data_IF_193905914542
#
_entry.id   IF_193905914542
#
_cell.length_a   1.000
_cell.length_b   1.000
_cell.length_c   1.000
_cell.angle_alpha   90.00
_cell.angle_beta   90.00
_cell.angle_gamma   90.00
#
_symmetry.space_group_name_H-M   'P 1'
#
loop_
_entity.id
_entity.type
_entity.pdbx_description
1 polymer ?
#
# COMPACT_ATOMS: atom_id res chain seq x y z
N UNK A 1 23.67 -13.14 1.79
CA UNK A 1 23.38 -11.84 1.72
C UNK A 1 23.58 -11.56 2.88
N UNK A 2 24.50 -10.22 3.21
CA UNK A 2 23.83 -9.90 4.15
C UNK A 2 22.70 -9.24 4.64
N UNK A 3 22.14 -9.47 5.84
CA UNK A 3 20.84 -9.06 6.26
C UNK A 3 20.99 -7.57 6.84
N UNK A 4 22.54 -7.44 7.29
CA UNK A 4 21.97 -5.57 7.62
C UNK A 4 21.66 -4.86 6.62
N UNK A 5 22.28 -5.10 5.45
CA UNK A 5 22.31 -3.96 3.67
C UNK A 5 20.88 -3.90 3.69
N UNK A 6 19.60 -4.38 4.46
CA UNK A 6 18.07 -4.34 3.75
C UNK A 6 17.46 -4.27 5.23
N UNK A 7 18.02 -3.22 6.29
CA UNK A 7 17.99 -3.27 7.60
C UNK A 7 16.93 -1.93 7.49
N UNK A 8 15.29 -1.91 7.48
CA UNK A 8 14.23 -0.77 7.27
C UNK A 8 14.03 -0.40 8.90
N UNK A 9 14.71 -0.63 9.56
CA UNK A 9 13.80 -0.34 11.16
C UNK A 9 13.67 0.75 11.64
N UNK A 10 12.97 1.61 11.73
CA UNK A 10 12.50 2.96 11.79
C UNK A 10 12.04 3.46 10.80
N UNK A 11 12.26 3.00 9.58
CA UNK A 11 11.78 3.33 7.88
C UNK A 11 10.20 3.28 8.37
N UNK A 12 9.26 3.89 7.56
CA UNK A 12 7.85 4.28 7.46
C UNK A 12 7.37 3.98 6.16
N UNK A 13 6.73 2.65 5.71
CA UNK A 13 5.96 2.68 4.38
C UNK A 13 4.52 2.81 4.37
N UNK A 14 4.02 3.23 3.46
CA UNK A 14 2.75 2.77 3.13
C UNK A 14 2.41 1.96 1.56
N UNK A 15 1.54 0.95 1.90
CA UNK A 15 1.43 -0.33 1.04
C UNK A 15 -0.06 0.06 0.58
N UNK A 16 -0.02 0.46 -0.36
CA UNK A 16 -1.35 0.32 -1.45
C UNK A 16 -1.77 -0.72 -2.40
N UNK A 17 -2.28 -1.43 -2.77
CA UNK A 17 -3.30 -2.23 -3.61
C UNK A 17 -2.99 -3.88 -2.98
N UNK A 18 -2.87 -4.05 -1.68
CA UNK A 18 -3.21 -5.13 -1.72
C UNK A 18 -4.98 -5.47 -1.32
N UNK A 19 -5.04 -7.04 -2.25
CA UNK A 19 -6.59 -7.19 -2.35
C UNK A 19 -6.89 -8.62 -1.42
N UNK A 20 -5.75 -8.77 -1.61
CA UNK A 20 -5.45 -10.44 -0.92
C UNK A 20 -4.33 -10.90 -0.27
N UNK A 21 -4.02 -12.33 0.09
CA UNK A 21 -2.48 -12.91 0.25
C UNK A 21 -1.65 -12.92 -0.87
N UNK A 22 -2.41 -13.06 -2.04
CA UNK A 22 -1.61 -13.37 -3.44
C UNK A 22 -1.07 -12.21 -3.84
N UNK A 23 -1.66 -10.98 -3.05
CA UNK A 23 -1.70 -9.71 -4.24
C UNK A 23 0.60 -9.39 -3.94
N UNK A 24 0.45 -8.85 -5.34
CA UNK A 24 2.31 -8.17 -5.20
C UNK A 24 2.54 -7.91 -4.21
N UNK A 25 1.52 -6.67 -3.80
CA UNK A 25 1.89 -5.38 -2.72
C UNK A 25 1.84 -6.48 -1.48
N UNK A 26 1.35 -7.52 -1.23
CA UNK A 26 1.34 -8.07 0.32
C UNK A 26 2.92 -8.97 0.32
N UNK A 27 3.06 -9.32 -1.15
CA UNK A 27 4.36 -9.88 -0.95
C UNK A 27 5.68 -9.08 -0.25
N UNK A 28 5.46 -7.66 -1.35
CA UNK A 28 6.40 -6.89 -0.90
C UNK A 28 6.27 -6.37 0.19
N UNK A 29 4.99 -6.45 0.92
CA UNK A 29 4.62 -5.76 2.62
C UNK A 29 5.77 -6.51 3.32
N UNK A 30 5.18 -8.09 3.38
CA UNK A 30 5.58 -8.94 3.96
C UNK A 30 7.23 -9.17 4.17
N UNK A 31 7.71 -8.81 3.09
CA UNK A 31 9.31 -8.98 3.16
C UNK A 31 9.85 -7.23 3.81
N UNK A 32 9.13 -6.57 3.29
CA UNK A 32 9.33 -4.84 4.32
C UNK A 32 9.60 -5.23 5.66
N UNK A 33 8.13 -5.66 6.04
CA UNK A 33 7.91 -6.43 7.42
C UNK A 33 9.18 -6.80 8.20
N UNK A 34 9.62 -7.85 7.24
CA UNK A 34 10.83 -8.89 7.76
C UNK A 34 11.79 -7.97 8.03
N UNK A 35 12.47 -7.20 6.98
CA UNK A 35 13.26 -6.29 7.08
C UNK A 35 13.22 -5.02 8.42
N UNK A 36 12.16 -4.97 9.06
CA UNK A 36 11.72 -3.92 10.33
C UNK A 36 11.24 -2.58 10.00
N UNK A 37 10.40 -2.74 9.15
CA UNK A 37 10.13 -1.43 8.28
C UNK A 37 8.38 -1.15 9.64
N UNK A 38 7.83 -0.30 9.33
CA UNK A 38 6.63 0.08 9.67
C UNK A 38 5.98 0.14 8.74
N UNK A 39 4.82 -0.27 8.66
CA UNK A 39 3.34 -0.18 7.60
C UNK A 39 2.30 0.40 7.87
N UNK A 40 1.84 1.15 7.04
CA UNK A 40 0.76 1.48 6.63
C UNK A 40 -0.16 1.05 5.76
N UNK A 41 -1.29 0.32 5.37
CA UNK A 41 -2.16 -0.37 4.44
C UNK A 41 -3.17 0.53 4.03
N UNK A 42 -4.04 0.63 2.30
CA UNK A 42 -4.60 1.38 2.35
C UNK A 42 -5.96 0.25 1.79
N UNK A 43 -6.57 0.51 1.58
CA UNK A 43 -8.38 -0.26 0.77
C UNK A 43 -9.08 0.59 0.35
N UNK A 44 -9.78 -0.32 -0.77
CA UNK A 44 -10.75 0.35 -1.45
C UNK A 44 -12.73 0.46 -0.91
N UNK A 45 -12.29 -0.82 -0.67
CA UNK A 45 -13.98 -1.15 0.23
C UNK A 45 -14.04 -1.64 1.14
N UNK A 46 -14.60 -2.38 1.22
CA UNK A 46 -15.52 -3.36 2.70
C UNK A 46 -14.82 -4.35 2.50
N UNK A 47 -15.30 -5.02 1.45
CA UNK A 47 -15.09 -6.15 1.04
C UNK A 47 -13.34 -6.11 1.21
N UNK A 48 -12.28 -5.68 0.44
CA UNK A 48 -10.78 -5.41 0.63
C UNK A 48 -10.50 -5.52 1.84
N UNK A 49 -11.16 -4.09 3.12
CA UNK A 49 -10.94 -3.92 4.41
C UNK A 49 -11.02 -5.23 4.81
N UNK A 50 -12.12 -6.59 4.72
CA UNK A 50 -11.91 -7.75 5.65
C UNK A 50 -10.76 -8.49 5.19
N UNK A 51 -10.03 -8.48 3.90
CA UNK A 51 -8.32 -8.74 3.64
C UNK A 51 -7.52 -8.56 4.06
N UNK A 52 -7.66 -6.90 3.93
CA UNK A 52 -6.77 -6.23 4.45
C UNK A 52 -6.21 -6.51 6.17
N UNK A 53 -7.13 -6.41 7.12
CA UNK A 53 -7.06 -6.24 8.42
C UNK A 53 -6.28 -7.26 8.37
N UNK A 54 -6.30 -8.78 8.71
CA UNK A 54 -5.71 -9.84 9.14
C UNK A 54 -4.13 -9.61 8.87
N UNK A 55 -3.94 -9.17 7.37
CA UNK A 55 -2.42 -8.89 6.83
C UNK A 55 -1.92 -8.05 7.54
N UNK A 56 -2.49 -6.70 7.91
CA UNK A 56 -1.70 -5.62 8.60
C UNK A 56 -1.67 -6.30 9.83
N UNK A 57 -2.46 -6.90 10.51
CA UNK A 57 -1.83 -7.76 11.49
C UNK A 57 -0.86 -8.39 11.99
N UNK A 58 -0.38 -9.04 11.04
CA UNK A 58 0.90 -9.95 10.63
C UNK A 58 2.02 -8.87 10.65
N UNK A 59 1.80 -7.70 10.21
CA UNK A 59 2.37 -6.68 10.07
C UNK A 59 2.71 -5.93 11.31
N UNK A 60 1.66 -6.11 12.47
CA UNK A 60 1.76 -5.65 13.98
C UNK A 60 1.42 -4.38 13.18
N UNK A 61 0.82 -3.91 12.44
CA UNK A 61 0.12 -2.63 11.58
C UNK A 61 -1.57 -2.47 12.27
N UNK A 62 -1.52 -1.33 12.88
CA UNK A 62 -3.07 -0.93 12.64
C UNK A 62 -3.63 -0.05 12.27
N UNK A 63 -2.47 0.67 11.27
CA UNK A 63 -2.68 2.04 10.11
C UNK A 63 -3.91 1.30 8.81
N UNK A 64 -4.69 1.34 8.93
CA UNK A 64 -6.02 0.49 7.78
C UNK A 64 -6.95 1.77 7.63
N UNK A 65 -6.45 2.38 6.49
CA UNK A 65 -7.41 3.33 6.30
C UNK A 65 -7.87 3.09 5.02
N UNK A 66 -9.07 3.61 4.51
CA UNK A 66 -10.03 3.87 3.42
C UNK A 66 -8.97 4.63 1.83
N UNK A 67 -8.92 4.11 0.90
CA UNK A 67 -8.23 5.12 -0.01
C UNK A 67 -8.94 4.87 -1.36
N UNK A 68 -9.78 5.61 -2.41
CA UNK A 68 -9.95 5.46 -3.60
C UNK A 68 -9.39 6.06 -3.95
N UNK A 69 -8.14 5.70 -5.18
CA UNK A 69 -7.71 6.79 -5.75
C UNK A 69 -8.29 7.44 -7.02
N UNK A 70 -9.42 6.98 -7.49
CA UNK A 70 -10.41 7.64 -8.02
C UNK A 70 -11.08 9.06 -7.74
N UNK A 71 -10.81 9.02 -6.29
CA UNK A 71 -11.50 10.21 -5.68
C UNK A 71 -10.52 10.74 -5.19
N UNK A 72 -10.12 12.43 -5.23
CA UNK A 72 -9.61 13.15 -4.79
C UNK A 72 -9.88 13.24 -3.67
N UNK A 73 -10.46 13.28 -2.73
CA UNK A 73 -11.49 13.90 -1.81
C UNK A 73 -10.56 12.41 -0.81
N UNK A 74 -11.09 11.18 -1.51
CA UNK A 74 -10.56 9.87 -0.28
C UNK A 74 -8.75 10.03 -0.30
N UNK A 75 -7.96 10.33 -1.55
CA UNK A 75 -6.61 10.44 -1.28
C UNK A 75 -6.29 11.59 -0.45
N UNK A 76 -6.85 12.42 -0.27
CA UNK A 76 -6.62 13.40 0.54
C UNK A 76 -6.91 13.42 1.94
N UNK A 77 -8.15 12.56 2.12
CA UNK A 77 -8.59 11.89 3.36
C UNK A 77 -7.36 10.81 4.15
N UNK A 78 -7.19 9.95 3.03
CA UNK A 78 -6.20 8.87 3.50
C UNK A 78 -4.79 9.85 3.93
N UNK A 79 -4.14 10.98 2.94
CA UNK A 79 -2.93 11.03 3.82
C UNK A 79 -2.81 12.26 5.08
N UNK A 80 -4.46 12.52 4.82
CA UNK A 80 -4.55 13.24 6.33
C UNK A 80 -4.46 12.29 7.76
N UNK A 81 -4.91 10.99 7.74
CA UNK A 81 -4.81 10.30 8.27
C UNK A 81 -3.45 9.49 8.58
N UNK A 82 -2.61 9.64 7.63
CA UNK A 82 -1.54 9.09 7.76
C UNK A 82 -0.69 9.68 8.30
N UNK A 83 -0.72 11.60 7.99
CA UNK A 83 0.28 12.17 9.07
C UNK A 83 -0.32 12.74 10.24
N UNK A 84 -1.49 12.21 10.74
CA UNK A 84 -2.05 12.29 12.80
C UNK A 84 -1.11 10.83 13.22
N UNK A 85 -0.77 10.42 12.40
CA UNK A 85 0.06 9.57 13.19
C UNK A 85 1.80 9.44 12.83
N UNK A 86 1.90 9.96 11.53
CA UNK A 86 3.42 9.59 11.29
C UNK A 86 3.54 11.30 10.56
N UNK A 87 4.88 12.06 11.15
CA UNK A 87 5.32 12.99 10.61
C UNK A 87 5.93 12.95 8.94
N UNK A 88 5.89 11.54 8.98
CA UNK A 88 6.04 11.91 7.43
C UNK A 88 6.73 10.16 6.88
N UNK A 89 6.65 9.60 5.82
CA UNK A 89 6.67 8.32 5.63
C UNK A 89 8.60 8.23 4.62
N UNK A 90 8.62 7.31 4.40
CA UNK A 90 9.94 7.23 3.45
C UNK A 90 9.83 6.40 2.46
N UNK A 91 8.42 5.29 2.15
CA UNK A 91 8.51 5.09 0.83
C UNK A 91 7.18 4.87 0.65
N UNK A 92 7.12 4.26 -0.73
CA UNK A 92 4.62 3.92 -0.64
C UNK A 92 5.15 3.39 -1.67
N UNK A 93 4.24 2.07 -1.85
CA UNK A 93 4.08 1.22 -2.88
C UNK A 93 3.12 0.78 -3.30
N UNK A 94 2.68 1.40 -4.49
CA UNK A 94 1.79 1.54 -5.13
C UNK A 94 1.50 0.82 -6.30
N UNK A 95 0.71 -0.64 -6.09
CA UNK A 95 0.45 -1.72 -6.93
C UNK A 95 -0.97 -2.22 -6.75
N UNK A 96 -1.28 -1.02 -7.53
CA UNK A 96 -3.22 -1.22 -7.90
C UNK A 96 -2.98 -1.42 -9.26
N UNK A 97 -3.73 -2.26 -9.41
CA UNK A 97 -4.05 -2.75 -10.85
C UNK A 97 -5.65 -2.83 -11.23
N UNK A 98 -5.83 -2.22 -12.14
CA UNK A 98 -7.38 -2.13 -11.95
C UNK A 98 -7.83 -3.80 -13.01
N UNK A 99 -8.00 -4.11 -12.85
CA UNK A 99 -8.66 -5.83 -13.14
C UNK A 99 -8.63 -5.61 -14.67
N UNK A 100 -9.37 -4.58 -15.62
CA UNK A 100 -9.68 -4.43 -16.79
C UNK A 100 -8.65 -5.23 -17.99
N UNK A 101 -8.78 -5.92 -18.49
CA UNK A 101 -7.76 -6.48 -19.67
C UNK A 101 -7.49 -5.62 -20.39
N UNK A 102 -8.60 -4.65 -21.15
CA UNK A 102 -8.33 -3.90 -22.06
C UNK A 102 -7.43 -2.45 -22.05
N UNK A 103 -7.63 -2.04 -20.26
CA UNK A 103 -6.77 -1.18 -19.72
C UNK A 103 -4.97 -1.52 -19.59
N UNK A 104 -4.69 -2.81 -19.48
CA UNK A 104 -4.15 -3.38 -19.47
C UNK A 104 -2.98 -3.47 -20.47
N UNK A 105 -3.87 -3.37 -21.70
CA UNK A 105 -2.71 -3.84 -22.93
C UNK A 105 -2.64 -2.65 -23.71
N UNK A 106 -3.60 -1.79 -23.60
CA UNK A 106 -3.32 -0.34 -24.57
C UNK A 106 -3.43 1.15 -23.78
N UNK A 107 -4.49 1.00 -22.67
CA UNK A 107 -4.78 2.67 -22.03
C UNK A 107 -3.57 2.54 -20.78
N UNK A 108 -3.17 1.48 -20.43
CA UNK A 108 -2.35 1.34 -19.16
C UNK A 108 -1.36 1.86 -19.24
N UNK A 109 -0.08 2.17 -20.28
CA UNK A 109 0.66 3.28 -20.61
C UNK A 109 0.26 4.48 -20.04
N UNK A 110 -0.91 4.95 -20.95
CA UNK A 110 -1.61 6.12 -21.30
C UNK A 110 -1.70 7.11 -19.60
N UNK A 111 -2.72 5.86 -18.80
CA UNK A 111 -2.89 6.29 -17.56
C UNK A 111 -1.54 6.52 -16.70
N UNK A 112 -0.90 5.57 -16.80
CA UNK A 112 0.50 5.70 -16.38
C UNK A 112 1.14 6.71 -16.16
N UNK A 113 1.26 7.69 -17.02
CA UNK A 113 1.82 8.77 -17.64
C UNK A 113 1.40 10.04 -17.50
N UNK A 114 -0.44 9.74 -17.17
CA UNK A 114 -1.12 10.92 -16.58
C UNK A 114 -1.17 10.83 -15.36
N UNK A 115 -1.11 9.45 -14.64
CA UNK A 115 -1.21 9.73 -12.90
C UNK A 115 0.40 9.77 -12.44
N UNK A 116 1.55 9.88 -13.39
CA UNK A 116 2.57 10.12 -12.71
C UNK A 116 2.67 11.81 -13.28
#
# INVERSE_FOLDING_TARGET
>A
MDINILNLKGKKGIIMGIANDRSVAWGIASKLKDFGAELAFSYVNESIKKRVIPLANVCNSEMVYECDVSSDKSIKDFFEKINSKWNDFDFLVHSIAFSDKNELKGEYLSSSRENF
#
